data_IF_440080391682
#
_entry.id   IF_440080391682
#
_cell.length_a   1.000
_cell.length_b   1.000
_cell.length_c   1.000
_cell.angle_alpha   90.00
_cell.angle_beta   90.00
_cell.angle_gamma   90.00
#
_symmetry.space_group_name_H-M   'P 1'
#
loop_
_entity.id
_entity.type
_entity.pdbx_description
1 polymer ?
#
# COMPACT_ATOMS: atom_id res chain seq x y z
N UNK A 1 11.66 -3.09 -2.84
CA UNK A 1 12.46 -2.66 -3.53
C UNK A 1 12.64 -1.04 -3.74
N UNK A 2 14.43 -0.28 -2.75
CA UNK A 2 14.76 0.63 -3.51
C UNK A 2 14.62 1.17 -4.84
N UNK A 3 14.82 2.33 -5.59
CA UNK A 3 14.95 2.92 -6.42
C UNK A 3 16.51 3.46 -6.35
N UNK A 4 16.89 3.16 -7.23
CA UNK A 4 18.61 4.47 -7.37
C UNK A 4 18.56 5.49 -7.32
N UNK A 5 17.37 6.67 -7.05
CA UNK A 5 17.01 7.51 -6.62
C UNK A 5 16.63 7.78 -5.07
N UNK A 6 15.98 6.87 -4.25
CA UNK A 6 15.80 6.00 -3.22
C UNK A 6 17.12 6.25 -2.59
N UNK A 7 17.84 5.37 -3.20
CA UNK A 7 19.55 5.16 -2.48
C UNK A 7 19.88 6.25 -2.40
N UNK A 8 19.93 7.39 -3.58
CA UNK A 8 21.04 8.56 -3.55
C UNK A 8 20.71 9.39 -2.85
N UNK A 9 19.10 9.38 -2.29
CA UNK A 9 18.87 10.12 -1.46
C UNK A 9 19.07 9.92 0.23
N UNK A 10 19.02 8.12 0.15
CA UNK A 10 19.50 8.15 2.16
C UNK A 10 21.05 8.43 1.70
N UNK A 11 22.02 7.72 1.03
CA UNK A 11 23.53 8.17 1.03
C UNK A 11 23.79 9.73 1.36
N UNK A 12 22.94 10.85 0.87
CA UNK A 12 23.35 12.04 0.63
C UNK A 12 22.52 12.59 2.17
N UNK A 13 21.59 12.34 2.88
CA UNK A 13 21.05 12.45 3.69
C UNK A 13 21.56 11.88 5.27
N UNK A 14 22.56 10.56 4.56
CA UNK A 14 23.10 9.87 6.01
C UNK A 14 24.25 11.09 7.08
N UNK A 15 24.17 11.29 8.10
CA UNK A 15 24.77 11.89 9.08
C UNK A 15 24.55 11.14 10.29
N UNK A 16 26.12 10.87 10.72
CA UNK A 16 26.37 10.09 11.71
C UNK A 16 27.98 10.76 12.89
N UNK A 17 26.22 11.47 14.36
CA UNK A 17 26.89 11.83 14.39
C UNK A 17 28.11 11.64 16.27
N UNK A 18 27.77 9.51 15.91
CA UNK A 18 28.71 9.17 17.01
C UNK A 18 29.62 8.42 16.81
N UNK A 19 30.14 7.74 15.76
CA UNK A 19 31.53 7.23 15.26
C UNK A 19 31.96 7.87 14.18
N UNK A 20 31.34 9.35 13.57
CA UNK A 20 32.11 10.35 12.24
C UNK A 20 32.37 9.60 11.17
N UNK A 21 31.18 8.29 10.95
CA UNK A 21 31.36 7.30 9.68
C UNK A 21 31.25 8.03 8.13
N UNK A 22 31.87 8.22 7.43
CA UNK A 22 31.99 8.44 6.50
C UNK A 22 30.83 8.13 5.30
N UNK A 23 30.01 8.75 4.54
CA UNK A 23 29.06 8.19 3.79
C UNK A 23 29.40 7.65 2.83
N UNK A 24 29.10 7.22 1.67
CA UNK A 24 29.25 6.98 0.01
C UNK A 24 29.79 7.26 -0.09
N UNK A 25 30.98 7.30 -1.47
CA UNK A 25 32.55 8.35 -1.72
C UNK A 25 31.51 8.54 -3.01
N UNK A 26 31.89 10.07 -3.70
CA UNK A 26 31.56 10.96 -4.38
C UNK A 26 31.25 10.38 -5.74
N UNK A 27 32.16 9.16 -5.94
CA UNK A 27 32.50 8.27 -7.00
C UNK A 27 30.99 7.53 -7.34
N UNK A 28 30.90 6.98 -6.44
CA UNK A 28 30.07 5.75 -6.12
C UNK A 28 28.01 7.17 -6.32
N UNK A 29 28.37 8.22 -5.86
CA UNK A 29 27.22 9.24 -5.74
C UNK A 29 27.26 9.79 -6.96
N UNK A 30 28.27 10.18 -7.92
CA UNK A 30 28.58 10.52 -9.53
C UNK A 30 27.71 8.95 -10.63
N UNK A 31 27.98 7.85 -10.10
CA UNK A 31 28.14 6.36 -10.70
C UNK A 31 26.09 6.53 -10.41
N UNK A 32 25.39 6.76 -9.03
CA UNK A 32 24.34 6.98 -8.96
C UNK A 32 23.17 8.24 -9.57
N UNK A 33 24.21 9.26 -10.28
CA UNK A 33 23.38 10.35 -10.42
C UNK A 33 23.28 9.89 -12.20
N UNK A 34 24.71 9.32 -12.57
CA UNK A 34 24.46 9.09 -13.73
C UNK A 34 23.36 7.71 -14.20
N UNK A 35 23.24 7.32 -13.40
CA UNK A 35 21.84 5.86 -13.37
C UNK A 35 20.76 6.18 -13.27
N UNK A 36 20.61 7.35 -12.24
CA UNK A 36 19.05 8.37 -12.39
C UNK A 36 18.67 8.75 -13.35
N UNK A 37 19.52 9.81 -13.97
CA UNK A 37 19.60 10.62 -15.50
C UNK A 37 19.41 9.65 -16.79
N UNK A 38 19.88 8.05 -16.62
CA UNK A 38 19.45 7.29 -17.93
C UNK A 38 18.30 6.59 -17.47
N UNK A 39 17.85 6.50 -16.42
CA UNK A 39 16.49 5.71 -15.65
C UNK A 39 15.54 6.71 -16.32
N UNK A 40 15.44 7.79 -15.41
CA UNK A 40 14.68 8.82 -15.91
C UNK A 40 15.48 9.79 -17.02
N UNK A 41 13.96 9.41 -18.08
CA UNK A 41 14.49 10.26 -19.23
C UNK A 41 14.30 11.70 -19.12
N UNK A 42 14.63 12.96 -18.72
CA UNK A 42 14.78 14.56 -18.41
C UNK A 42 13.83 14.86 -17.72
N UNK A 43 12.67 14.46 -16.83
CA UNK A 43 11.32 15.17 -16.99
C UNK A 43 10.38 14.54 -16.21
N UNK A 44 11.54 13.81 -14.72
CA UNK A 44 10.42 13.14 -13.75
C UNK A 44 11.50 13.35 -12.50
N UNK A 45 12.40 14.40 -12.24
CA UNK A 45 13.39 14.28 -11.09
C UNK A 45 12.43 14.45 -9.83
N UNK A 46 11.27 15.30 -9.65
CA UNK A 46 10.85 15.47 -8.17
C UNK A 46 9.63 14.59 -7.89
N UNK A 47 9.30 13.56 -8.58
CA UNK A 47 8.12 12.87 -7.71
C UNK A 47 8.33 11.46 -7.85
N UNK A 48 9.57 10.84 -8.77
CA UNK A 48 9.83 9.70 -8.42
C UNK A 48 10.98 8.87 -6.98
N UNK A 49 10.72 9.91 -5.99
CA UNK A 49 11.42 9.40 -4.91
C UNK A 49 10.40 9.04 -3.80
N UNK A 50 9.59 9.82 -4.16
CA UNK A 50 8.09 9.23 -2.92
C UNK A 50 7.53 8.15 -3.37
N UNK A 51 6.90 7.53 -2.04
CA UNK A 51 6.27 6.02 -2.26
C UNK A 51 4.59 7.01 -2.52
N UNK A 52 4.34 5.94 -3.84
CA UNK A 52 2.75 6.59 -4.20
C UNK A 52 2.05 6.54 -3.09
N UNK A 53 1.29 7.52 -1.95
CA UNK A 53 0.58 7.29 -1.47
C UNK A 53 -1.06 6.40 -1.13
N UNK A 54 -1.11 6.31 -2.51
CA UNK A 54 -2.23 5.11 -2.80
C UNK A 54 -2.25 3.94 -2.78
N UNK A 55 -1.79 3.43 -1.42
CA UNK A 55 -1.59 2.16 -1.19
C UNK A 55 -2.91 1.61 -0.68
N UNK A 56 -4.35 2.19 -0.86
CA UNK A 56 -5.58 1.24 -0.78
C UNK A 56 -5.64 0.35 -1.83
N UNK A 57 -4.66 -0.88 -1.13
CA UNK A 57 -4.50 -2.18 -2.02
C UNK A 57 -6.54 -2.58 -1.71
N UNK A 58 -7.02 -2.48 -3.06
CA UNK A 58 -8.09 -3.51 -2.78
C UNK A 58 -8.19 -4.63 -2.18
N UNK A 59 -9.25 -5.09 -1.24
CA UNK A 59 -9.67 -6.01 -0.64
C UNK A 59 -9.94 -6.76 -1.76
N UNK A 60 -9.60 -8.20 -1.91
CA UNK A 60 -10.12 -9.41 -2.55
C UNK A 60 -11.29 -10.07 -1.57
N UNK A 61 -12.14 -10.10 -2.49
CA UNK A 61 -13.51 -11.42 -2.09
C UNK A 61 -12.99 -12.38 -1.35
N UNK A 62 -12.01 -12.93 -1.57
CA UNK A 62 -11.16 -14.08 -1.35
C UNK A 62 -10.84 -13.62 0.24
N UNK A 63 -10.48 -13.12 -0.06
CA UNK A 63 -9.67 -12.53 2.15
C UNK A 63 -10.86 -12.59 2.58
N UNK A 64 -12.17 -12.05 2.22
CA UNK A 64 -13.16 -11.52 2.96
C UNK A 64 -13.64 -12.96 2.99
N UNK A 65 -14.27 -13.77 1.94
CA UNK A 65 -14.50 -15.25 2.50
C UNK A 65 -13.98 -15.76 3.60
N UNK A 66 -12.34 -16.00 3.76
CA UNK A 66 -11.31 -16.55 4.52
C UNK A 66 -11.79 -15.96 5.84
N UNK A 67 -12.29 -14.52 6.15
CA UNK A 67 -12.16 -14.07 7.52
C UNK A 67 -13.64 -14.32 7.75
N UNK A 68 -14.54 -14.49 7.39
CA UNK A 68 -16.06 -14.99 8.01
C UNK A 68 -15.98 -16.02 8.18
N UNK A 69 -16.72 -16.00 9.24
CA UNK A 69 -17.02 -17.37 10.40
C UNK A 69 -18.18 -17.90 9.52
N UNK A 70 -18.73 -18.83 9.28
CA UNK A 70 -19.52 -20.15 8.85
C UNK A 70 -20.64 -19.70 9.30
N UNK A 71 -21.34 -18.55 9.30
CA UNK A 71 -22.33 -18.55 10.38
C UNK A 71 -23.71 -19.40 9.03
N UNK A 72 -24.44 -20.31 11.00
CA UNK A 72 -25.77 -21.44 9.88
C UNK A 72 -26.65 -20.03 10.16
N UNK A 73 -27.39 -19.67 9.14
CA UNK A 73 -28.46 -18.43 9.09
C UNK A 73 -29.97 -19.26 8.91
N UNK A 74 -29.65 -20.56 9.28
CA UNK A 74 -31.00 -21.65 8.86
C UNK A 74 -32.09 -21.58 9.86
N UNK A 75 -32.09 -20.60 11.37
CA UNK A 75 -33.08 -20.64 12.38
C UNK A 75 -33.01 -19.49 12.46
N UNK A 76 -32.38 -18.08 11.89
CA UNK A 76 -33.66 -16.52 12.37
C UNK A 76 -34.61 -16.12 11.75
N UNK A 77 -35.57 -15.64 12.86
CA UNK A 77 -37.08 -15.57 12.52
C UNK A 77 -36.59 -14.30 11.93
N UNK A 78 -37.30 -13.71 10.75
CA UNK A 78 -37.26 -12.23 10.46
C UNK A 78 -37.81 -11.71 11.38
N UNK A 79 -37.72 -10.15 11.13
CA UNK A 79 -37.80 -8.64 12.00
C UNK A 79 -39.34 -8.77 12.13
N UNK A 80 -39.86 -8.68 13.16
CA UNK A 80 -41.61 -8.43 13.26
C UNK A 80 -42.35 -7.34 12.28
N UNK A 81 -41.15 -6.40 12.12
CA UNK A 81 -41.28 -5.10 11.57
C UNK A 81 -41.48 -5.12 9.59
N UNK A 82 -40.72 -6.60 8.93
CA UNK A 82 -40.91 -7.21 8.07
C UNK A 82 -42.29 -8.02 7.89
N UNK A 83 -42.19 -8.79 8.51
CA UNK A 83 -43.55 -9.61 8.63
C UNK A 83 -44.46 -8.50 8.90
N UNK A 84 -45.07 -7.87 9.35
CA UNK A 84 -46.18 -6.62 8.99
C UNK A 84 -46.14 -6.50 7.90
N UNK A 85 -45.32 -6.39 6.67
CA UNK A 85 -45.33 -5.70 5.75
C UNK A 85 -45.88 -7.41 4.79
N UNK A 86 -47.23 -7.17 3.73
CA UNK A 86 -47.80 -7.70 3.08
C UNK A 86 -46.61 -8.59 2.68
N UNK A 87 -46.08 -8.07 1.54
CA UNK A 87 -44.90 -7.78 0.74
C UNK A 87 -43.66 -8.40 0.82
N UNK A 88 -43.19 -9.04 2.42
CA UNK A 88 -42.36 -10.06 3.28
C UNK A 88 -42.69 -10.92 3.56
N UNK A 89 -44.12 -11.45 3.22
CA UNK A 89 -44.96 -12.61 4.38
C UNK A 89 -43.71 -13.87 3.35
N UNK A 90 -43.58 -14.07 2.19
CA UNK A 90 -42.24 -15.14 1.77
C UNK A 90 -41.11 -14.68 2.94
N UNK A 91 -40.92 -14.25 3.70
CA UNK A 91 -39.72 -14.50 4.90
C UNK A 91 -39.97 -15.53 5.83
N UNK A 92 -41.28 -15.73 6.11
CA UNK A 92 -41.76 -16.75 6.81
C UNK A 92 -41.70 -18.30 6.29
N UNK A 93 -41.31 -18.33 5.01
CA UNK A 93 -41.31 -20.14 4.47
C UNK A 93 -39.75 -20.23 3.97
#
# INVERSE_FOLDING_TARGET
VLSVQQLYKICTQYWDDKYNTESVSEEVLDEMRTLITKESGQDSSENTFLLDDEISMPISLEEIGDSMDSKEFQHIAPPPELVAIPAFQFLKS
#
